data_IF_762559209084
#
_entry.id   IF_762559209084
#
_cell.length_a   1.000
_cell.length_b   1.000
_cell.length_c   1.000
_cell.angle_alpha   90.00
_cell.angle_beta   90.00
_cell.angle_gamma   90.00
#
_symmetry.space_group_name_H-M   'P 1'
#
loop_
_entity.id
_entity.type
_entity.pdbx_description
1 polymer ?
#
# COMPACT_ATOMS: atom_id res chain seq x y z
N UNK A 1 1.17 18.63 5.39
CA UNK A 1 1.31 18.84 3.86
C UNK A 1 2.03 17.66 3.14
N UNK A 2 1.42 17.47 2.06
CA UNK A 2 1.23 15.75 1.81
C UNK A 2 2.93 15.62 2.03
N UNK A 3 3.94 16.30 1.51
CA UNK A 3 5.27 15.95 1.86
C UNK A 3 6.03 14.98 3.06
N UNK A 4 4.55 14.86 4.13
CA UNK A 4 5.32 14.53 5.39
C UNK A 4 4.82 13.24 5.26
N UNK A 5 3.53 12.76 4.42
CA UNK A 5 2.88 11.42 4.38
C UNK A 5 4.34 10.03 4.22
N UNK A 6 5.84 10.22 3.69
CA UNK A 6 6.72 9.74 3.44
C UNK A 6 7.08 9.03 5.13
N UNK A 7 7.13 9.89 6.11
CA UNK A 7 7.03 9.97 6.71
C UNK A 7 6.58 8.85 7.62
N UNK A 8 5.37 8.56 7.57
CA UNK A 8 4.78 7.89 8.42
C UNK A 8 4.79 6.25 7.81
N UNK A 9 5.27 6.05 6.92
CA UNK A 9 5.83 4.89 6.36
C UNK A 9 7.14 4.21 7.25
N UNK A 10 7.00 2.63 7.51
CA UNK A 10 7.89 2.63 8.25
C UNK A 10 8.70 1.47 7.57
N UNK A 11 7.74 0.31 6.66
CA UNK A 11 8.47 -0.85 6.16
C UNK A 11 8.11 -1.20 4.74
N UNK A 12 7.58 -0.38 3.99
CA UNK A 12 8.04 -0.37 2.39
C UNK A 12 8.50 0.91 1.54
N UNK A 13 8.86 0.85 0.88
CA UNK A 13 9.52 1.90 -0.28
C UNK A 13 7.92 2.94 -0.54
N UNK A 14 8.43 3.74 -0.37
CA UNK A 14 7.38 5.19 -0.84
C UNK A 14 7.81 6.16 -1.85
N UNK A 15 6.96 6.37 -2.92
CA UNK A 15 7.10 7.38 -3.68
C UNK A 15 6.00 7.87 -3.73
N UNK A 16 6.02 9.37 -3.66
CA UNK A 16 4.79 10.24 -4.43
C UNK A 16 5.05 11.37 -5.01
N UNK A 17 3.94 11.49 -5.93
CA UNK A 17 3.88 12.49 -6.72
C UNK A 17 2.33 12.93 -6.72
N UNK A 18 2.51 14.22 -7.15
CA UNK A 18 0.84 15.00 -7.06
C UNK A 18 -0.10 14.35 -6.14
N UNK A 19 -0.89 13.87 -6.03
CA UNK A 19 -1.92 12.87 -5.85
C UNK A 19 -1.59 11.74 -5.87
N UNK A 20 -0.98 11.14 -6.40
CA UNK A 20 -0.53 9.66 -6.65
C UNK A 20 0.76 9.14 -5.56
N UNK A 21 0.21 8.03 -4.64
CA UNK A 21 0.97 7.30 -3.73
C UNK A 21 1.13 5.75 -4.30
N UNK A 22 2.83 5.48 -4.46
CA UNK A 22 3.00 4.06 -4.82
C UNK A 22 3.65 3.57 -3.30
N UNK A 23 3.34 2.52 -2.86
CA UNK A 23 4.10 1.36 -2.27
C UNK A 23 4.85 0.41 -2.55
N UNK A 24 6.20 -0.26 -1.80
CA UNK A 24 6.47 -1.28 -2.74
C UNK A 24 7.36 -1.99 -1.50
N UNK A 25 7.47 -3.42 -1.50
CA UNK A 25 8.09 -4.34 0.11
C UNK A 25 8.27 -5.44 -1.41
N UNK A 26 9.30 -6.03 -0.68
CA UNK A 26 9.84 -7.46 -1.07
C UNK A 26 9.04 -8.42 -0.19
N UNK A 27 8.20 -9.63 -0.62
CA UNK A 27 7.69 -10.06 0.49
C UNK A 27 8.21 -11.47 0.45
N UNK A 28 8.73 -12.16 1.03
CA UNK A 28 9.04 -13.44 1.55
C UNK A 28 8.52 -14.13 2.44
N UNK A 29 7.97 -13.34 3.13
CA UNK A 29 6.54 -14.41 3.83
C UNK A 29 5.46 -13.56 4.44
N UNK A 30 5.14 -14.23 5.39
CA UNK A 30 3.29 -13.76 5.49
C UNK A 30 3.89 -12.33 6.27
N UNK A 31 4.54 -12.44 7.04
CA UNK A 31 4.67 -10.92 8.32
C UNK A 31 5.37 -10.23 7.05
N UNK A 32 5.63 -10.14 6.41
CA UNK A 32 5.99 -9.12 5.41
C UNK A 32 4.65 -8.37 4.53
N UNK A 33 3.75 -9.80 4.29
CA UNK A 33 2.27 -8.90 3.52
C UNK A 33 1.62 -8.78 5.24
N UNK A 34 1.65 -8.34 6.50
CA UNK A 34 1.56 -7.85 7.38
C UNK A 34 2.04 -6.37 7.38
N UNK A 35 2.90 -6.48 7.42
CA UNK A 35 3.70 -5.25 7.43
C UNK A 35 3.47 -4.17 6.12
N UNK A 36 3.12 -4.70 5.29
CA UNK A 36 2.40 -3.85 3.52
C UNK A 36 1.42 -3.57 4.30
N UNK A 37 0.30 -4.15 4.91
CA UNK A 37 -0.95 -3.99 5.54
C UNK A 37 -1.06 -2.68 6.37
N UNK A 38 0.03 -3.02 7.09
CA UNK A 38 0.14 -2.08 8.73
C UNK A 38 0.51 -0.53 7.80
N UNK A 39 1.50 -0.59 6.41
CA UNK A 39 1.90 0.82 6.21
C UNK A 39 0.61 1.62 5.26
N UNK A 40 -0.24 0.52 4.53
CA UNK A 40 -1.68 0.89 3.99
C UNK A 40 -2.05 1.67 5.32
N UNK A 41 -2.67 1.13 6.45
CA UNK A 41 -3.70 1.62 7.85
C UNK A 41 -2.66 2.73 8.03
N UNK A 42 -1.81 2.94 8.11
CA UNK A 42 -1.02 4.32 8.57
C UNK A 42 -0.85 5.60 7.39
N UNK A 43 -1.26 4.75 5.77
CA UNK A 43 -1.78 6.11 5.09
C UNK A 43 -2.80 6.43 5.16
N UNK A 44 -3.73 5.70 4.93
CA UNK A 44 -5.57 5.72 5.27
C UNK A 44 -5.66 6.62 6.47
N UNK A 45 -4.91 6.26 7.75
CA UNK A 45 -5.32 7.21 9.19
C UNK A 45 -4.34 8.15 8.94
N UNK A 46 -3.57 8.73 8.44
CA UNK A 46 -2.50 10.04 7.87
C UNK A 46 -3.37 10.96 7.19
N UNK A 47 -4.30 10.46 6.05
CA UNK A 47 -5.30 10.78 5.35
C UNK A 47 -6.41 11.74 5.74
N UNK A 48 -6.84 10.58 6.55
CA UNK A 48 -7.83 11.42 7.38
C UNK A 48 -7.69 12.05 8.47
N UNK A 49 -6.44 12.13 9.05
CA UNK A 49 -5.96 12.83 10.37
C UNK A 49 -5.73 14.38 9.17
N UNK A 50 -5.43 14.13 7.93
CA UNK A 50 -5.28 15.62 6.98
C UNK A 50 -5.93 16.00 6.15
N UNK A 51 -7.22 15.58 6.53
CA UNK A 51 -8.87 15.75 5.89
C UNK A 51 -8.84 15.70 4.41
N UNK A 52 -7.80 14.53 3.64
CA UNK A 52 -7.81 14.26 1.98
C UNK A 52 -8.59 13.33 2.26
N UNK A 53 -8.95 13.35 1.08
CA UNK A 53 -10.14 11.73 0.93
C UNK A 53 -9.32 11.03 -0.09
N UNK A 54 -9.50 9.55 0.75
CA UNK A 54 -8.76 8.37 0.36
C UNK A 54 -9.33 7.67 -0.98
N UNK A 55 -9.15 7.22 -2.18
CA UNK A 55 -10.03 7.14 -3.24
C UNK A 55 -9.82 5.35 -3.44
N UNK A 56 -10.09 4.74 -2.55
CA UNK A 56 -9.73 2.95 -2.58
C UNK A 56 -10.18 2.33 -3.99
N UNK A 57 -11.36 3.13 -4.54
CA UNK A 57 -12.46 2.31 -5.44
C UNK A 57 -10.79 2.72 -7.08
N UNK A 58 -9.68 3.81 -6.81
CA UNK A 58 -8.44 3.96 -7.50
C UNK A 58 -7.24 2.76 -6.92
N UNK A 59 -7.15 2.28 -5.94
CA UNK A 59 -6.20 2.05 -5.41
C UNK A 59 -6.32 0.24 -6.01
N UNK A 60 -4.57 0.07 -6.69
CA UNK A 60 -4.61 -1.40 -7.19
C UNK A 60 -3.48 -2.15 -6.72
N UNK A 61 -3.64 -3.35 -6.30
CA UNK A 61 -2.26 -4.20 -6.18
C UNK A 61 -1.60 -4.81 -7.41
N UNK A 62 -0.35 -4.83 -7.34
CA UNK A 62 0.33 -5.66 -8.58
C UNK A 62 1.42 -6.75 -7.72
N UNK A 63 1.73 -7.43 -8.19
CA UNK A 63 3.21 -8.34 -7.44
C UNK A 63 3.82 -8.68 -8.59
N UNK A 64 5.42 -8.17 -9.01
CA UNK A 64 5.83 -9.05 -9.77
C UNK A 64 6.79 -10.13 -9.11
N UNK A 65 7.15 -11.04 -9.61
CA UNK A 65 7.53 -12.39 -9.33
C UNK A 65 8.10 -13.38 -10.32
N UNK A 66 9.38 -13.76 -10.06
CA UNK A 66 9.88 -15.02 -10.40
C UNK A 66 9.86 -16.27 -10.15
N UNK A 67 9.26 -16.37 -8.66
CA UNK A 67 8.92 -17.46 -8.19
C UNK A 67 7.98 -18.21 -8.85
N UNK A 68 7.43 -20.12 -9.32
CA UNK A 68 6.22 -20.02 -9.68
C UNK A 68 5.19 -20.14 -8.75
N UNK A 69 5.28 -20.21 -7.50
CA UNK A 69 4.07 -20.15 -6.33
C UNK A 69 4.69 -18.86 -5.99
N UNK A 70 4.21 -17.45 -6.22
CA UNK A 70 4.52 -15.86 -5.42
C UNK A 70 3.37 -16.25 -4.32
N UNK A 71 3.89 -15.40 -3.32
CA UNK A 71 2.94 -15.37 -1.99
C UNK A 71 1.75 -14.03 -2.82
N UNK A 72 1.04 -14.25 -2.73
CA UNK A 72 0.00 -13.42 -2.70
C UNK A 72 -1.13 -12.90 -1.85
N UNK A 73 -0.95 -12.01 -1.68
CA UNK A 73 -1.52 -10.92 -0.30
C UNK A 73 -2.38 -10.09 -0.73
N UNK A 74 -3.90 -10.03 -0.34
CA UNK A 74 -5.23 -8.92 -0.56
C UNK A 74 -4.80 -8.08 0.54
N UNK A 75 -4.37 -7.21 0.06
CA UNK A 75 -3.77 -5.91 0.66
C UNK A 75 -5.73 -5.14 0.88
N UNK A 76 -6.21 -4.65 1.83
CA UNK A 76 -7.33 -4.26 1.96
C UNK A 76 -7.13 -2.70 2.41
N UNK A 77 -8.26 -2.14 2.43
CA UNK A 77 -8.32 -0.78 2.76
C UNK A 77 -9.80 0.12 3.45
N UNK A 78 -10.17 0.02 4.69
CA UNK A 78 -11.35 0.27 5.23
C UNK A 78 -12.80 -0.64 4.98
N UNK A 79 -11.94 -1.55 5.09
CA UNK A 79 -12.61 -3.16 4.50
C UNK A 79 -13.17 -3.38 3.27
N UNK A 80 -12.46 -2.84 2.35
CA UNK A 80 -12.52 -2.76 0.93
C UNK A 80 -11.13 -3.70 0.37
N UNK A 81 -11.15 -4.51 -0.19
CA UNK A 81 -10.09 -5.58 -0.76
C UNK A 81 -9.54 -4.82 -2.17
N UNK A 82 -8.47 -4.93 -2.48
CA UNK A 82 -7.96 -3.59 -3.23
C UNK A 82 -7.89 -4.69 -4.45
N UNK A 83 -8.01 -4.09 -5.71
CA UNK A 83 -8.22 -4.62 -6.69
C UNK A 83 -6.82 -5.32 -7.49
N UNK A 84 -7.07 -6.84 -7.33
CA UNK A 84 -5.19 -7.13 -8.22
C UNK A 84 -5.14 -6.70 -9.46
N UNK A 85 -4.27 -6.09 -9.57
CA UNK A 85 -3.40 -6.19 -11.59
C UNK A 85 -2.49 -7.08 -11.61
N UNK A 86 -3.22 -7.53 -13.24
CA UNK A 86 -1.96 -7.65 -14.07
C UNK A 86 -1.24 -6.95 -14.59
N UNK A 87 0.40 -6.99 -15.17
CA UNK A 87 0.95 -6.16 -15.87
C UNK A 87 0.34 -6.40 -18.01
#
# INVERSE_FOLDING_TARGET
MINDLPQVIQDCKCWLFADDLKLSRTVDDGNDCTRMQQDIDRVVKWSKDNHLQFNTSKCATITFSKKRSPIRYDNNIDGVSMTRVSE
#
